data_IF_127846491218
#
_entry.id   IF_127846491218
#
_cell.length_a   1.000
_cell.length_b   1.000
_cell.length_c   1.000
_cell.angle_alpha   90.00
_cell.angle_beta   90.00
_cell.angle_gamma   90.00
#
_symmetry.space_group_name_H-M   'P 1'
#
loop_
_entity.id
_entity.type
_entity.pdbx_description
1 polymer ?
#
# COMPACT_ATOMS: atom_id res chain seq x y z
N UNK A 1 -10.67 -11.70 -3.88
CA UNK A 1 -11.68 -11.50 -3.18
C UNK A 1 -12.71 -10.91 -4.36
N UNK A 2 -14.21 -11.40 -4.82
CA UNK A 2 -14.89 -10.43 -6.11
C UNK A 2 -16.17 -9.52 -5.33
N UNK A 3 -16.97 -8.09 -6.14
CA UNK A 3 -18.01 -7.81 -6.04
C UNK A 3 -19.25 -8.94 -5.62
N UNK A 4 -19.99 -7.74 -4.70
CA UNK A 4 -21.12 -8.82 -4.03
C UNK A 4 -22.38 -8.43 -4.87
N UNK A 5 -22.94 -9.34 -5.20
CA UNK A 5 -24.54 -8.22 -5.96
C UNK A 5 -24.10 -8.12 -7.54
N UNK A 6 -23.06 -8.15 -7.96
CA UNK A 6 -22.97 -7.86 -9.17
C UNK A 6 -23.76 -7.76 -10.37
N UNK A 7 -24.80 -8.72 -10.50
CA UNK A 7 -25.78 -8.32 -11.46
C UNK A 7 -26.87 -7.01 -11.40
N UNK A 8 -26.87 -6.54 -9.92
CA UNK A 8 -27.53 -5.77 -9.87
C UNK A 8 -26.37 -4.57 -10.28
N UNK A 9 -25.30 -4.92 -9.75
CA UNK A 9 -23.96 -3.37 -9.61
C UNK A 9 -24.22 -2.90 -11.53
N UNK A 10 -24.56 -4.14 -12.39
CA UNK A 10 -24.46 -3.66 -13.81
C UNK A 10 -25.58 -3.38 -14.38
N UNK A 11 -26.23 -3.93 -13.61
CA UNK A 11 -27.73 -3.11 -14.09
C UNK A 11 -27.56 -1.71 -13.49
N UNK A 12 -27.05 -1.14 -13.00
CA UNK A 12 -27.22 0.46 -12.10
C UNK A 12 -25.49 1.22 -12.96
N UNK A 13 -25.00 0.16 -13.61
CA UNK A 13 -23.62 0.81 -14.47
C UNK A 13 -24.16 1.03 -15.99
N UNK A 14 -25.14 -0.07 -16.25
CA UNK A 14 -26.47 0.14 -17.82
C UNK A 14 -27.12 1.17 -17.18
N UNK A 15 -27.73 1.22 -16.43
CA UNK A 15 -28.76 2.29 -15.97
C UNK A 15 -28.52 3.68 -16.20
N UNK A 16 -27.09 4.17 -15.56
CA UNK A 16 -26.62 5.45 -15.65
C UNK A 16 -25.65 5.44 -16.89
N UNK A 17 -25.88 4.62 -17.50
CA UNK A 17 -24.56 4.90 -18.98
C UNK A 17 -23.05 4.59 -18.69
N UNK A 18 -22.94 4.35 -17.34
CA UNK A 18 -21.60 4.06 -16.67
C UNK A 18 -20.63 2.96 -17.54
N UNK A 19 -19.43 3.66 -18.51
CA UNK A 19 -18.65 3.16 -19.21
C UNK A 19 -17.66 2.11 -18.36
N UNK A 20 -17.82 1.75 -17.46
CA UNK A 20 -17.10 0.80 -16.69
C UNK A 20 -17.08 -0.22 -16.35
N UNK A 21 -16.31 -1.78 -16.88
CA UNK A 21 -16.81 -2.71 -16.50
C UNK A 21 -16.56 -3.02 -14.80
N UNK A 22 -17.45 -4.12 -14.42
CA UNK A 22 -17.06 -5.23 -12.68
C UNK A 22 -15.46 -5.47 -12.73
N UNK A 23 -15.11 -6.19 -13.97
CA UNK A 23 -13.62 -6.55 -13.71
C UNK A 23 -12.70 -5.68 -13.72
N UNK A 24 -12.66 -4.36 -14.59
CA UNK A 24 -12.01 -3.04 -14.09
C UNK A 24 -12.29 -2.40 -12.78
N UNK A 25 -13.20 -2.07 -12.31
CA UNK A 25 -13.62 -2.17 -10.90
C UNK A 25 -12.50 -3.04 -9.83
N UNK A 26 -12.64 -3.84 -10.21
CA UNK A 26 -12.26 -5.62 -9.46
C UNK A 26 -10.53 -5.34 -9.78
N UNK A 27 -10.41 -5.20 -10.70
CA UNK A 27 -8.75 -4.82 -10.95
C UNK A 27 -7.95 -4.06 -10.32
N UNK A 28 -8.84 -2.34 -10.01
CA UNK A 28 -8.65 -1.31 -9.17
C UNK A 28 -8.76 -1.47 -7.93
N UNK A 29 -9.17 -2.29 -7.33
CA UNK A 29 -9.45 -2.25 -5.88
C UNK A 29 -8.62 -3.97 -5.50
N UNK A 30 -7.96 -4.20 -6.32
CA UNK A 30 -7.16 -5.56 -6.54
C UNK A 30 -5.35 -4.85 -7.02
N UNK A 31 -5.45 -3.67 -6.87
CA UNK A 31 -3.96 -2.85 -6.97
C UNK A 31 -3.14 -3.19 -5.38
N UNK A 32 -1.70 -3.75 -6.15
CA UNK A 32 -0.83 -4.50 -5.46
C UNK A 32 -0.43 -3.73 -3.89
N UNK A 33 -0.45 -2.50 -3.88
CA UNK A 33 -0.26 -1.36 -2.70
C UNK A 33 -1.61 -1.00 -1.59
N UNK A 34 -2.92 -1.89 -2.25
CA UNK A 34 -4.13 -1.72 -1.29
C UNK A 34 -4.02 -2.57 -0.16
N UNK A 35 -4.67 -2.45 1.02
CA UNK A 35 -4.83 -3.37 1.99
C UNK A 35 -6.24 -3.39 2.51
N UNK A 36 -6.33 -1.84 2.97
CA UNK A 36 -7.58 -1.79 3.53
C UNK A 36 -8.78 -0.75 2.46
N UNK A 37 -8.34 -0.50 1.27
CA UNK A 37 -8.64 0.68 0.24
C UNK A 37 -9.08 -0.85 -0.77
N UNK A 38 -9.88 -1.65 -0.45
CA UNK A 38 -9.76 -3.22 -1.29
C UNK A 38 -11.05 -3.49 -1.42
N UNK A 39 -11.54 -4.76 -2.40
CA UNK A 39 -12.98 -4.74 -2.26
C UNK A 39 -13.61 -4.69 -0.87
N UNK A 40 -13.61 -5.45 -0.18
CA UNK A 40 -13.77 -5.58 1.16
C UNK A 40 -14.55 -5.06 1.87
N UNK A 41 -13.66 -3.75 1.62
CA UNK A 41 -14.33 -2.58 2.12
C UNK A 41 -15.37 -1.66 1.43
N UNK A 42 -15.42 -2.30 -0.12
CA UNK A 42 -16.71 -1.51 -1.18
C UNK A 42 -17.77 -2.56 -0.58
N UNK A 43 -17.03 -4.39 -0.26
CA UNK A 43 -18.24 -4.64 0.17
C UNK A 43 -19.40 -4.59 0.83
N UNK A 44 -18.56 -3.85 2.25
CA UNK A 44 -19.49 -3.78 3.58
C UNK A 44 -19.60 -2.51 3.48
N UNK A 45 -19.90 -1.68 2.55
CA UNK A 45 -20.71 -0.26 1.88
C UNK A 45 -22.07 -0.56 1.35
N UNK A 46 -21.59 -1.86 0.80
CA UNK A 46 -22.32 -2.46 -0.68
C UNK A 46 -23.66 -2.96 0.63
N UNK A 47 -23.73 -3.83 1.59
CA UNK A 47 -24.08 -4.25 2.64
C UNK A 47 -24.87 -3.35 3.35
N UNK A 48 -24.39 -2.11 3.80
CA UNK A 48 -24.91 -1.42 4.66
C UNK A 48 -25.64 -0.93 4.05
N UNK A 49 -25.50 -0.12 2.62
CA UNK A 49 -26.28 0.31 1.49
C UNK A 49 -27.94 -0.38 1.56
N UNK A 50 -27.59 -1.55 1.13
CA UNK A 50 -28.53 -2.68 1.45
C UNK A 50 -29.50 -3.19 2.46
N UNK A 51 -29.22 -3.06 3.47
CA UNK A 51 -29.30 -2.76 5.27
C UNK A 51 -30.36 -1.44 5.36
N UNK A 52 -29.86 -0.40 5.03
CA UNK A 52 -30.81 0.96 4.98
C UNK A 52 -31.90 0.44 4.13
N UNK A 53 -31.81 -0.02 2.66
CA UNK A 53 -32.46 -0.03 1.75
C UNK A 53 -33.92 -1.00 2.42
N UNK A 54 -33.82 -1.98 2.91
CA UNK A 54 -34.35 -2.98 3.73
C UNK A 54 -35.34 -3.29 4.84
N UNK A 55 -34.72 -1.30 5.22
CA UNK A 55 -35.11 -1.26 6.36
C UNK A 55 -36.31 0.29 6.10
N UNK A 56 -36.13 0.36 4.46
CA UNK A 56 -37.31 1.45 4.29
C UNK A 56 -36.35 2.80 4.52
N UNK A 57 -35.26 3.01 5.00
CA UNK A 57 -34.73 3.94 4.94
C UNK A 57 -34.05 4.92 4.32
N UNK A 58 -34.11 4.30 2.82
CA UNK A 58 -33.93 5.17 1.76
C UNK A 58 -34.51 4.77 0.62
N UNK A 59 -34.88 5.52 -0.05
CA UNK A 59 -35.64 5.01 -1.73
C UNK A 59 -35.06 4.39 -2.68
N UNK A 60 -35.69 3.04 -3.99
CA UNK A 60 -34.58 3.07 -4.60
C UNK A 60 -33.94 3.54 -5.76
N UNK A 61 -33.97 5.06 -5.61
CA UNK A 61 -33.16 5.83 -6.51
C UNK A 61 -32.23 6.20 -5.69
N UNK A 62 -32.50 6.30 -4.16
CA UNK A 62 -31.42 7.17 -2.75
C UNK A 62 -30.50 5.94 -3.07
N UNK A 63 -31.18 4.66 -2.84
CA UNK A 63 -29.62 3.33 -3.21
C UNK A 63 -29.11 3.21 -4.32
N UNK A 64 -29.66 3.62 -5.58
CA UNK A 64 -29.27 3.25 -7.01
C UNK A 64 -27.51 4.33 -6.91
N UNK A 65 -28.19 5.53 -6.09
CA UNK A 65 -26.81 6.77 -6.27
C UNK A 65 -25.77 6.43 -4.87
N UNK A 66 -26.44 5.68 -4.13
CA UNK A 66 -25.35 5.53 -2.98
C UNK A 66 -24.35 4.48 -3.18
N UNK A 67 -25.34 3.57 -4.11
CA UNK A 67 -24.25 2.24 -4.78
C UNK A 67 -23.43 3.05 -5.17
N UNK A 68 -23.60 3.74 -6.66
CA UNK A 68 -22.33 4.58 -7.34
C UNK A 68 -21.40 5.35 -6.54
N UNK A 69 -21.72 5.63 -5.50
CA UNK A 69 -21.10 6.53 -4.87
C UNK A 69 -20.22 5.49 -3.66
N UNK A 70 -20.40 4.46 -3.65
CA UNK A 70 -19.98 3.48 -2.73
C UNK A 70 -18.82 2.86 -3.49
N UNK A 71 -18.87 2.42 -4.59
CA UNK A 71 -18.55 1.88 -6.28
C UNK A 71 -17.11 2.57 -6.54
N UNK A 72 -17.43 4.12 -6.31
CA UNK A 72 -16.27 4.94 -7.16
C UNK A 72 -15.61 6.18 -6.16
N UNK A 73 -15.82 5.82 -4.98
CA UNK A 73 -14.72 6.81 -3.89
C UNK A 73 -13.92 6.58 -4.02
N UNK A 74 -13.29 5.45 -3.84
CA UNK A 74 -11.83 5.17 -3.62
C UNK A 74 -11.46 4.44 -5.08
N UNK A 75 -12.13 4.61 -6.17
CA UNK A 75 -11.31 3.97 -7.42
C UNK A 75 -10.24 4.11 -7.69
N UNK A 76 -10.03 5.41 -7.58
CA UNK A 76 -8.27 5.97 -7.89
C UNK A 76 -7.51 6.14 -6.22
N UNK A 77 -6.50 5.52 -6.18
CA UNK A 77 -6.44 5.50 -4.94
C UNK A 77 -4.40 5.12 -4.81
N UNK A 78 -4.00 6.89 -4.86
CA UNK A 78 -2.58 7.12 -4.64
C UNK A 78 -1.96 7.30 -3.49
N UNK A 79 -1.08 6.53 -2.39
CA UNK A 79 -0.95 6.37 -1.23
C UNK A 79 -0.12 7.92 -1.29
N UNK A 80 -0.46 8.76 -0.39
CA UNK A 80 -0.20 9.70 0.46
C UNK A 80 -0.57 10.90 -0.48
N UNK A 81 -1.47 10.87 -1.48
CA UNK A 81 -1.88 12.22 -2.06
C UNK A 81 -3.57 12.70 -1.36
N UNK A 82 -3.88 13.30 -1.75
CA UNK A 82 -4.67 14.46 -0.94
C UNK A 82 -6.17 14.64 -1.79
N UNK A 83 -5.96 13.83 -3.53
CA UNK A 83 -6.56 13.90 -4.23
C UNK A 83 -7.33 13.20 -4.77
N UNK A 84 -7.34 12.02 -4.30
CA UNK A 84 -7.79 10.66 -4.51
C UNK A 84 -9.15 10.49 -4.67
N UNK A 85 -9.89 11.14 -4.09
CA UNK A 85 -11.63 11.10 -3.70
C UNK A 85 -11.95 11.96 -5.10
N UNK A 86 -11.74 13.00 -5.19
CA UNK A 86 -11.58 14.08 -6.35
C UNK A 86 -11.34 13.63 -7.53
N UNK A 87 -10.23 13.01 -7.89
CA UNK A 87 -9.93 11.99 -8.73
C UNK A 87 -11.10 10.98 -9.37
N UNK A 88 -11.40 10.33 -8.15
CA UNK A 88 -12.35 9.27 -8.39
C UNK A 88 -13.95 9.71 -8.64
N UNK A 89 -14.17 11.02 -8.10
CA UNK A 89 -15.33 11.73 -8.88
C UNK A 89 -15.14 12.15 -10.15
N UNK A 90 -13.81 12.44 -10.76
CA UNK A 90 -13.83 13.06 -11.79
C UNK A 90 -13.56 11.74 -12.74
N UNK A 91 -12.92 10.51 -12.19
CA UNK A 91 -13.06 9.29 -13.24
C UNK A 91 -14.67 8.85 -13.32
N UNK A 92 -15.74 8.75 -12.04
CA UNK A 92 -16.81 8.83 -12.68
C UNK A 92 -17.82 9.77 -13.78
N UNK A 93 -16.75 10.77 -13.45
CA UNK A 93 -17.73 11.94 -14.67
C UNK A 93 -17.38 11.56 -15.96
N UNK A 94 -15.78 11.54 -16.17
CA UNK A 94 -14.91 11.10 -17.41
C UNK A 94 -15.49 9.43 -18.01
N UNK A 95 -16.22 8.80 -17.29
CA UNK A 95 -16.49 7.53 -17.72
C UNK A 95 -18.11 7.10 -17.71
N UNK A 96 -18.84 8.43 -17.83
CA UNK A 96 -20.23 8.39 -17.97
C UNK A 96 -20.66 9.23 -18.93
N UNK A 97 -21.78 8.56 -19.99
CA UNK A 97 -22.39 8.96 -21.19
C UNK A 97 -23.68 9.43 -20.27
N UNK A 98 -23.72 11.15 -20.41
CA UNK A 98 -24.95 12.07 -19.97
C UNK A 98 -25.82 12.09 -20.75
N UNK A 99 -27.22 11.29 -20.95
CA UNK A 99 -28.34 10.88 -21.77
C UNK A 99 -29.74 12.05 -21.80
N UNK A 100 -29.48 12.18 -20.21
CA UNK A 100 -30.93 13.07 -20.30
C UNK A 100 -30.53 14.24 -18.53
N UNK A 101 -31.69 14.85 -17.95
CA UNK A 101 -31.22 15.35 -17.09
C UNK A 101 -31.46 14.52 -15.71
N UNK A 102 -32.29 13.91 -16.22
CA UNK A 102 -32.30 12.94 -14.63
C UNK A 102 -31.28 11.81 -14.23
N UNK A 103 -30.51 11.35 -15.00
CA UNK A 103 -29.85 10.86 -15.19
C UNK A 103 -28.62 12.13 -14.22
N UNK A 104 -28.04 13.19 -15.48
CA UNK A 104 -27.14 13.58 -14.91
C UNK A 104 -27.40 14.27 -13.69
N UNK A 105 -28.31 14.45 -13.21
CA UNK A 105 -28.91 14.73 -11.55
C UNK A 105 -28.07 13.77 -10.91
N UNK A 106 -28.87 12.53 -10.95
CA UNK A 106 -28.04 11.39 -10.11
C UNK A 106 -26.64 11.44 -9.83
N UNK A 107 -25.95 11.20 -11.36
CA UNK A 107 -24.41 11.21 -11.31
C UNK A 107 -23.90 12.55 -10.29
N UNK A 108 -24.21 13.38 -10.64
CA UNK A 108 -24.10 14.58 -9.55
C UNK A 108 -23.98 14.72 -8.66
N UNK A 109 -25.03 13.72 -8.35
CA UNK A 109 -25.38 13.75 -6.53
C UNK A 109 -23.98 12.80 -6.15
N UNK A 110 -24.33 11.45 -7.13
CA UNK A 110 -22.76 10.77 -6.38
C UNK A 110 -21.45 11.17 -6.79
N UNK A 111 -21.12 12.23 -7.21
CA UNK A 111 -20.62 13.06 -7.58
C UNK A 111 -19.86 13.83 -6.46
N UNK A 112 -21.19 14.84 -5.80
CA UNK A 112 -21.17 15.32 -4.55
C UNK A 112 -20.58 14.16 -2.95
N UNK A 113 -21.72 13.50 -3.37
CA UNK A 113 -21.08 12.51 -2.11
C UNK A 113 -19.74 11.85 -1.68
N UNK A 114 -19.28 11.66 -3.22
CA UNK A 114 -17.60 11.01 -3.33
C UNK A 114 -16.85 12.24 -2.71
N UNK A 115 -17.14 13.28 -3.13
CA UNK A 115 -16.34 14.89 -2.60
C UNK A 115 -16.63 15.04 -1.55
N UNK A 116 -18.02 14.93 -0.66
CA UNK A 116 -17.81 15.07 0.75
C UNK A 116 -16.73 13.68 1.73
N UNK A 117 -17.07 12.51 0.79
CA UNK A 117 -15.58 12.11 1.72
C UNK A 117 -14.03 12.42 1.87
N UNK A 118 -14.08 13.76 0.92
CA UNK A 118 -12.48 14.21 1.49
C UNK A 118 -11.82 14.66 2.91
N UNK A 119 -13.46 15.06 3.09
CA UNK A 119 -12.80 15.57 5.33
C UNK A 119 -13.82 14.92 5.84
N UNK A 120 -14.91 14.09 5.10
CA UNK A 120 -16.53 13.66 5.82
C UNK A 120 -16.75 14.68 6.68
N UNK A 121 -17.07 15.11 5.77
CA UNK A 121 -17.93 16.76 6.14
C UNK A 121 -19.58 16.80 5.34
N UNK A 122 -20.03 15.96 5.41
CA UNK A 122 -21.64 15.19 5.02
C UNK A 122 -22.61 17.01 4.43
N UNK A 123 -23.00 17.07 3.45
CA UNK A 123 -23.92 18.35 3.04
C UNK A 123 -25.43 18.03 2.89
N UNK A 124 -25.67 16.92 3.18
CA UNK A 124 -26.64 16.62 2.72
C UNK A 124 -26.76 15.15 3.72
N UNK A 125 -28.45 14.43 4.14
CA UNK A 125 -28.92 13.44 4.43
C UNK A 125 -27.97 11.91 3.63
N UNK A 126 -27.91 12.10 2.22
CA UNK A 126 -27.09 10.70 1.62
C UNK A 126 -25.81 11.03 1.66
N UNK A 127 -24.96 12.23 1.48
CA UNK A 127 -23.52 11.85 1.48
C UNK A 127 -23.14 11.99 3.37
N UNK A 128 -24.19 12.33 4.10
CA UNK A 128 -23.96 11.23 5.56
C UNK A 128 -23.79 9.96 5.92
N UNK A 129 -24.95 9.38 5.17
CA UNK A 129 -25.51 7.81 5.22
C UNK A 129 -24.00 7.30 4.32
N UNK A 130 -23.68 7.70 3.33
CA UNK A 130 -21.85 7.23 2.71
C UNK A 130 -21.24 7.40 3.75
N UNK A 131 -20.73 8.45 4.14
CA UNK A 131 -19.75 8.78 5.29
C UNK A 131 -19.83 8.04 6.24
N UNK A 132 -20.58 7.73 7.14
CA UNK A 132 -21.22 7.44 8.31
C UNK A 132 -20.56 5.39 7.63
N UNK A 133 -20.94 4.98 6.91
CA UNK A 133 -20.51 3.40 6.42
C UNK A 133 -18.98 3.79 6.18
N UNK A 134 -18.29 4.27 5.69
CA UNK A 134 -17.03 4.40 4.92
C UNK A 134 -16.17 4.88 5.86
N UNK A 135 -16.60 5.58 7.43
CA UNK A 135 -15.66 5.67 8.62
C UNK A 135 -16.49 4.82 9.76
N UNK A 136 -17.38 3.75 9.33
CA UNK A 136 -17.43 2.94 9.96
C UNK A 136 -16.28 2.09 11.24
N UNK A 137 -15.48 1.71 10.52
CA UNK A 137 -14.36 1.33 11.33
C UNK A 137 -13.61 2.06 12.18
N UNK A 138 -13.75 3.25 12.32
CA UNK A 138 -13.18 4.66 12.75
C UNK A 138 -14.08 4.79 14.00
N UNK A 139 -15.74 4.87 13.78
CA UNK A 139 -16.25 5.50 14.43
C UNK A 139 -16.90 4.09 15.48
N UNK A 140 -17.21 2.95 15.14
CA UNK A 140 -17.92 2.03 16.13
C UNK A 140 -17.01 0.45 16.16
N UNK A 141 -15.75 -0.08 15.57
CA UNK A 141 -15.12 -0.91 15.63
C UNK A 141 -14.76 -0.86 17.53
N UNK A 142 -14.45 -2.11 17.75
CA UNK A 142 -13.58 -2.18 19.10
C UNK A 142 -12.25 -2.30 18.70
N UNK A 143 -11.35 -2.37 19.80
CA UNK A 143 -9.99 -1.76 19.66
C UNK A 143 -9.16 -2.99 19.44
N UNK A 144 -9.94 -4.69 18.71
CA UNK A 144 -9.02 -5.36 18.34
C UNK A 144 -8.95 -4.98 16.60
N UNK A 145 -10.49 -4.68 16.22
CA UNK A 145 -10.56 -4.25 14.50
C UNK A 145 -10.02 -2.68 14.50
N UNK A 146 -9.76 -1.68 14.94
CA UNK A 146 -9.24 -1.04 14.92
C UNK A 146 -7.43 -1.10 14.67
N UNK A 147 -6.93 -2.02 15.25
CA UNK A 147 -5.62 -2.50 15.36
C UNK A 147 -5.33 -3.65 13.87
N UNK A 148 -6.40 -3.89 13.42
CA UNK A 148 -6.51 -5.04 11.95
C UNK A 148 -6.42 -3.58 11.11
N UNK A 149 -7.25 -3.03 11.21
CA UNK A 149 -7.14 -1.09 10.94
C UNK A 149 -5.64 -0.88 10.50
N UNK A 150 -5.42 -0.75 11.51
CA UNK A 150 -4.00 0.19 11.42
C UNK A 150 -2.68 -0.35 11.28
N UNK A 151 -3.00 -1.99 11.50
CA UNK A 151 -2.13 -2.69 10.21
C UNK A 151 -1.84 -2.53 8.70
N UNK A 152 -3.66 -2.67 8.48
CA UNK A 152 -3.75 -2.58 6.74
C UNK A 152 -3.43 -1.43 6.71
N UNK A 153 -3.92 -0.18 6.80
CA UNK A 153 -2.86 1.48 6.55
C UNK A 153 -1.80 0.94 6.53
N UNK A 154 -1.15 0.60 7.50
CA UNK A 154 0.50 0.68 7.84
C UNK A 154 1.09 -0.25 6.67
N UNK A 155 0.25 -1.17 6.17
CA UNK A 155 0.99 -2.14 4.91
C UNK A 155 0.85 -1.23 3.58
N UNK A 156 -0.15 -0.41 3.88
CA UNK A 156 -0.23 0.54 2.48
C UNK A 156 0.84 2.21 2.22
N UNK A 157 1.17 2.29 3.27
CA UNK A 157 1.92 2.85 3.13
C UNK A 157 3.38 2.92 3.83
N UNK A 158 3.53 1.12 3.12
CA UNK A 158 5.33 0.36 2.80
C UNK A 158 6.07 1.64 2.37
N UNK A 159 6.04 2.14 1.49
CA UNK A 159 6.96 3.39 0.92
C UNK A 159 7.97 4.20 1.54
N UNK A 160 7.29 4.56 2.97
CA UNK A 160 7.44 6.01 3.76
C UNK A 160 8.17 5.12 5.07
N UNK A 161 9.41 5.97 5.44
CA UNK A 161 9.78 5.85 6.42
C UNK A 161 8.52 5.63 7.94
N UNK A 162 8.70 5.00 8.63
CA UNK A 162 8.10 4.56 9.71
C UNK A 162 7.97 5.84 10.48
N UNK A 163 9.07 6.45 11.02
CA UNK A 163 9.11 8.12 11.68
C UNK A 163 7.73 9.00 10.59
N UNK A 164 8.00 8.78 9.44
CA UNK A 164 6.87 9.86 8.93
C UNK A 164 5.56 9.38 8.78
N UNK A 165 5.66 8.11 8.74
CA UNK A 165 3.80 7.65 8.91
C UNK A 165 3.36 7.77 10.35
N UNK A 166 4.23 7.34 11.39
CA UNK A 166 3.54 7.25 12.66
C UNK A 166 3.32 8.80 12.70
N UNK A 167 4.04 9.95 12.41
CA UNK A 167 3.83 11.08 12.49
C UNK A 167 2.35 11.40 11.99
N UNK A 168 2.22 11.09 10.70
CA UNK A 168 0.83 11.53 9.78
C UNK A 168 -0.17 10.61 10.40
N UNK A 169 -0.14 9.72 10.93
CA UNK A 169 -0.77 8.83 11.06
C UNK A 169 -1.67 9.28 12.91
N UNK A 170 -0.63 9.35 13.33
CA UNK A 170 -0.79 10.14 15.10
C UNK A 170 -1.66 11.59 14.96
N UNK A 171 -1.44 12.46 13.63
CA UNK A 171 -2.07 13.97 13.57
C UNK A 171 -3.38 13.63 13.17
N UNK A 172 -3.71 12.15 12.37
CA UNK A 172 -4.85 12.22 11.96
C UNK A 172 -5.73 11.42 12.72
N UNK A 173 -5.82 10.72 13.79
CA UNK A 173 -5.94 10.22 14.80
C UNK A 173 -6.58 11.29 15.54
N UNK A 174 -5.43 11.89 16.49
CA UNK A 174 -5.52 13.02 16.84
C UNK A 174 -6.61 14.14 16.54
N UNK A 175 -6.51 14.54 15.59
CA UNK A 175 -7.90 15.43 14.77
C UNK A 175 -8.98 14.53 14.36
N UNK A 176 -8.95 12.73 14.52
CA UNK A 176 -10.32 12.16 14.98
C UNK A 176 -11.36 12.59 15.78
N UNK A 177 -10.49 12.59 17.20
CA UNK A 177 -10.94 12.78 18.37
C UNK A 177 -11.62 14.10 18.63
N UNK A 178 -11.83 14.95 18.08
CA UNK A 178 -12.86 16.36 17.59
C UNK A 178 -13.67 16.24 16.74
N UNK A 179 -13.79 15.07 16.23
CA UNK A 179 -14.65 15.34 15.21
C UNK A 179 -15.87 14.10 15.83
N UNK A 180 -17.34 14.31 14.98
CA UNK A 180 -18.45 13.06 15.16
C UNK A 180 -17.51 11.52 15.48
N UNK A 181 -17.51 11.36 14.09
CA UNK A 181 -16.99 10.13 14.21
C UNK A 181 -15.85 9.25 15.35
N UNK A 182 -14.81 9.90 15.79
CA UNK A 182 -13.43 10.17 16.90
C UNK A 182 -14.27 9.79 18.33
N UNK A 183 -15.46 10.80 17.92
CA UNK A 183 -15.78 11.05 19.45
C UNK A 183 -17.17 9.56 19.99
N UNK A 184 -17.72 9.07 18.99
CA UNK A 184 -18.04 7.45 19.13
C UNK A 184 -17.11 6.86 19.14
N UNK A 185 -16.09 6.58 18.95
CA UNK A 185 -15.14 5.72 19.33
C UNK A 185 -14.13 6.12 20.37
N UNK A 186 -14.05 7.38 21.13
CA UNK A 186 -12.73 7.96 21.72
C UNK A 186 -11.67 7.23 22.43
N UNK A 187 -12.11 6.25 23.55
CA UNK A 187 -11.47 5.77 24.30
C UNK A 187 -10.83 4.36 23.49
N UNK A 188 -11.34 4.08 22.18
CA UNK A 188 -10.61 2.94 21.53
C UNK A 188 -9.23 3.81 20.84
N UNK A 189 -9.63 5.25 20.31
CA UNK A 189 -8.86 5.45 19.77
C UNK A 189 -7.65 6.06 20.18
N UNK A 190 -8.03 6.16 21.41
CA UNK A 190 -6.84 6.73 22.59
C UNK A 190 -6.00 5.60 22.76
N UNK A 191 -6.92 4.59 22.98
CA UNK A 191 -5.43 3.62 23.06
C UNK A 191 -4.96 2.86 21.59
N UNK A 192 -5.52 3.05 20.72
CA UNK A 192 -4.65 2.87 19.22
C UNK A 192 -3.24 4.19 19.40
N UNK A 193 -3.65 5.70 19.54
CA UNK A 193 -3.07 5.91 19.63
C UNK A 193 -1.49 5.79 20.79
N UNK A 194 -1.97 5.31 21.62
CA UNK A 194 -0.50 4.81 22.72
C UNK A 194 -0.51 4.19 21.94
N UNK A 195 -0.31 2.90 21.70
CA UNK A 195 -0.38 1.73 20.82
C UNK A 195 0.77 2.17 19.51
N UNK A 196 0.67 3.26 19.00
CA UNK A 196 1.37 3.70 17.94
C UNK A 196 2.45 4.27 18.87
N UNK A 197 2.43 4.98 19.61
CA UNK A 197 3.10 5.70 20.33
C UNK A 197 4.43 4.82 20.41
N UNK A 198 3.93 3.81 21.29
CA UNK A 198 4.66 2.85 22.22
C UNK A 198 5.29 1.78 20.96
N UNK A 199 4.57 1.70 19.77
CA UNK A 199 5.44 0.82 18.61
C UNK A 199 6.83 0.79 18.16
N UNK A 200 7.53 -0.41 18.15
CA UNK A 200 8.47 -0.37 17.42
C UNK A 200 8.96 -1.39 16.60
N UNK A 201 8.40 -0.92 15.16
CA UNK A 201 8.71 -1.74 14.00
C UNK A 201 9.64 -2.51 14.17
N UNK A 202 9.57 -3.88 13.41
CA UNK A 202 10.31 -5.05 13.09
C UNK A 202 10.81 -5.05 11.80
N UNK A 203 12.09 -4.77 11.52
CA UNK A 203 12.46 -3.86 9.90
C UNK A 203 12.92 -5.26 9.40
N UNK A 204 13.05 -5.99 8.27
CA UNK A 204 13.29 -6.88 7.58
C UNK A 204 14.60 -5.67 6.69
N UNK A 205 16.02 -5.47 6.80
CA UNK A 205 16.57 -4.66 5.60
C UNK A 205 17.32 -5.67 4.82
N UNK A 206 17.03 -5.83 3.73
CA UNK A 206 17.56 -6.24 1.99
C UNK A 206 18.53 -5.47 2.01
N UNK A 207 19.94 -5.77 1.59
CA UNK A 207 20.83 -4.94 1.21
C UNK A 207 21.20 -5.64 0.05
N UNK A 208 22.07 -5.01 -0.55
CA UNK A 208 21.61 -5.18 -2.14
C UNK A 208 22.09 -3.90 -3.30
N UNK A 209 22.85 -4.58 -4.18
CA UNK A 209 22.81 -3.81 -5.22
C UNK A 209 21.82 -3.48 -6.70
N UNK A 210 20.84 -4.54 -6.20
CA UNK A 210 19.72 -5.10 -7.00
C UNK A 210 19.55 -4.76 -8.70
N UNK A 211 20.94 -4.66 -9.11
CA UNK A 211 21.41 -4.47 -10.57
C UNK A 211 21.52 -5.11 -11.73
N UNK A 212 20.14 -5.62 -12.35
CA UNK A 212 19.00 -5.37 -11.97
C UNK A 212 18.33 -5.99 -10.71
N UNK A 213 17.14 -5.35 -10.38
CA UNK A 213 16.32 -6.04 -9.50
C UNK A 213 15.75 -7.32 -10.31
N UNK A 214 15.38 -8.60 -9.75
CA UNK A 214 14.98 -9.48 -10.44
C UNK A 214 13.74 -10.46 -9.67
N UNK A 215 13.08 -11.58 -10.64
CA UNK A 215 12.47 -12.03 -10.07
C UNK A 215 12.80 -13.10 -8.42
N UNK A 216 13.83 -13.11 -8.49
CA UNK A 216 14.67 -14.22 -7.24
C UNK A 216 14.92 -13.07 -6.07
N UNK A 217 14.79 -11.54 -6.24
CA UNK A 217 15.00 -10.66 -5.67
C UNK A 217 13.62 -10.41 -4.53
N UNK A 218 12.56 -10.64 -5.54
CA UNK A 218 11.12 -10.36 -5.30
C UNK A 218 10.39 -11.78 -4.20
N UNK A 219 11.42 -12.61 -4.43
CA UNK A 219 10.85 -14.13 -3.83
C UNK A 219 11.30 -13.97 -2.58
N UNK A 220 12.51 -13.55 -1.91
CA UNK A 220 13.00 -13.46 -1.00
C UNK A 220 12.31 -11.99 -0.48
N UNK A 221 12.10 -11.31 -1.05
CA UNK A 221 11.32 -10.40 0.03
C UNK A 221 9.80 -10.60 0.10
N UNK A 222 9.11 -11.56 -0.43
CA UNK A 222 7.37 -11.89 -0.60
C UNK A 222 7.61 -12.89 0.80
N UNK A 223 8.92 -14.05 0.70
CA UNK A 223 8.86 -14.60 1.82
C UNK A 223 9.35 -13.87 3.34
N UNK A 224 9.61 -12.75 2.93
CA UNK A 224 9.99 -11.78 4.27
C UNK A 224 9.12 -11.32 4.83
N UNK A 225 8.00 -10.75 3.88
CA UNK A 225 6.62 -10.44 4.47
C UNK A 225 5.86 -10.46 5.65
N UNK A 226 6.16 -11.93 5.98
CA UNK A 226 5.44 -12.75 7.09
C UNK A 226 6.64 -12.80 8.26
N UNK A 227 7.95 -12.12 8.03
CA UNK A 227 8.61 -12.10 9.40
C UNK A 227 8.67 -11.06 9.70
N UNK A 228 8.26 -9.54 9.03
CA UNK A 228 8.76 -8.46 9.12
C UNK A 228 7.34 -7.59 9.07
N UNK A 229 7.47 -6.25 9.84
CA UNK A 229 6.27 -5.33 9.79
C UNK A 229 6.24 -4.02 8.42
N UNK A 230 7.71 -4.62 8.25
CA UNK A 230 8.26 -3.53 7.21
C UNK A 230 9.39 -4.50 7.04
N UNK A 231 9.65 -4.13 4.89
CA UNK A 231 10.93 -4.95 4.68
C UNK A 231 11.63 -3.07 3.55
N UNK A 232 12.74 -3.05 4.13
CA UNK A 232 13.53 -1.89 3.66
C UNK A 232 14.57 -2.33 2.10
N UNK A 233 14.64 -1.64 1.09
CA UNK A 233 15.72 -2.16 0.21
C UNK A 233 16.82 -1.13 0.80
N UNK A 234 18.10 -1.75 1.09
CA UNK A 234 19.23 -0.93 1.22
C UNK A 234 20.37 -1.22 0.16
N UNK A 235 20.74 0.09 -0.96
CA UNK A 235 21.47 0.17 -1.72
C UNK A 235 22.64 1.05 -1.38
N UNK A 236 23.43 0.13 -1.38
CA UNK A 236 25.08 0.94 -1.38
C UNK A 236 25.96 1.34 -2.59
N UNK A 237 26.06 2.89 -2.06
CA UNK A 237 27.14 3.51 -3.45
C UNK A 237 28.55 3.66 -2.83
N UNK A 238 29.02 3.23 -4.11
CA UNK A 238 30.40 3.27 -3.86
C UNK A 238 30.59 4.85 -3.97
N UNK A 239 31.22 5.46 -3.15
CA UNK A 239 32.17 7.06 -3.42
C UNK A 239 32.86 6.90 -4.34
N UNK A 240 33.77 6.28 -4.84
CA UNK A 240 34.80 5.99 -6.03
C UNK A 240 33.96 6.12 -6.86
N UNK A 241 32.89 6.16 -7.48
CA UNK A 241 32.16 5.94 -8.30
C UNK A 241 31.27 6.96 -8.73
N UNK A 242 31.06 7.71 -7.65
CA UNK A 242 29.87 9.10 -7.58
C UNK A 242 30.09 9.87 -8.86
N UNK A 243 31.25 9.95 -9.54
CA UNK A 243 31.64 10.43 -10.81
C UNK A 243 31.71 10.16 -12.14
N UNK A 244 31.48 8.60 -12.41
CA UNK A 244 30.69 7.55 -13.14
C UNK A 244 29.31 8.22 -13.49
N UNK A 245 29.13 8.80 -14.51
CA UNK A 245 27.69 9.05 -15.19
C UNK A 245 27.04 7.64 -15.50
N UNK A 246 27.47 6.76 -15.90
CA UNK A 246 26.59 5.76 -16.16
C UNK A 246 26.48 4.54 -14.86
N UNK A 247 27.12 5.01 -13.73
CA UNK A 247 27.19 4.37 -12.77
C UNK A 247 25.64 4.82 -11.83
N UNK A 248 26.30 6.39 -11.78
CA UNK A 248 24.89 6.79 -10.98
C UNK A 248 23.38 7.19 -12.02
N UNK A 249 23.56 6.61 -13.61
CA UNK A 249 22.33 6.16 -13.83
C UNK A 249 22.15 4.89 -13.60
N UNK A 250 22.59 4.11 -13.45
CA UNK A 250 22.12 2.97 -13.15
C UNK A 250 21.42 2.69 -11.64
N UNK A 251 22.00 3.12 -10.75
CA UNK A 251 20.99 3.34 -9.57
C UNK A 251 19.57 4.10 -9.29
N UNK A 252 20.09 5.34 -10.25
CA UNK A 252 18.63 5.69 -10.39
C UNK A 252 17.44 5.12 -11.08
N UNK A 253 18.00 3.66 -11.96
CA UNK A 253 17.13 3.52 -12.97
C UNK A 253 16.47 2.27 -11.95
N UNK A 254 17.35 1.56 -11.43
CA UNK A 254 17.70 0.42 -10.42
C UNK A 254 16.31 0.96 -9.39
N UNK A 255 17.08 2.28 -8.49
CA UNK A 255 15.85 2.46 -7.68
C UNK A 255 14.31 3.15 -8.42
N UNK A 256 14.19 3.29 -9.24
CA UNK A 256 12.62 3.64 -10.32
C UNK A 256 12.33 2.21 -10.29
N UNK A 257 12.93 0.97 -10.80
CA UNK A 257 12.52 -0.38 -10.86
C UNK A 257 11.70 -1.29 -9.53
N UNK A 258 12.25 -0.11 -8.89
CA UNK A 258 11.85 -0.95 -7.51
C UNK A 258 10.47 -0.33 -7.15
N UNK A 259 10.71 1.12 -7.38
CA UNK A 259 9.58 2.01 -7.15
C UNK A 259 8.62 1.76 -7.99
N UNK A 260 8.31 1.22 -8.85
CA UNK A 260 7.50 1.17 -9.61
C UNK A 260 6.85 -0.36 -9.79
N UNK A 261 7.95 -1.20 -8.99
CA UNK A 261 6.93 -2.66 -9.08
C UNK A 261 7.03 -3.02 -7.70
N UNK A 262 7.56 -2.56 -6.60
CA UNK A 262 7.43 -2.82 -5.60
C UNK A 262 6.79 -1.85 -4.43
N UNK A 263 6.02 -2.22 -3.34
CA UNK A 263 5.55 -0.87 -2.29
C UNK A 263 6.44 -0.94 -1.05
N UNK A 264 7.83 -0.57 -1.60
CA UNK A 264 8.48 -0.98 -0.32
C UNK A 264 9.37 0.45 -0.12
N UNK A 265 10.40 0.67 1.13
CA UNK A 265 10.69 1.78 1.56
C UNK A 265 12.54 1.19 0.65
N UNK A 266 13.16 2.66 0.12
CA UNK A 266 14.57 2.11 -0.58
C UNK A 266 15.22 3.52 0.05
N UNK A 267 16.54 2.52 0.31
CA UNK A 267 17.39 3.60 1.21
C UNK A 267 18.42 3.64 0.09
N UNK A 268 19.84 4.61 0.27
CA UNK A 268 20.53 4.57 -0.32
C UNK A 268 21.92 4.56 1.43
N UNK A 269 22.81 4.39 1.02
CA UNK A 269 23.51 4.29 1.95
C UNK A 269 25.20 4.50 1.40
N UNK A 270 26.29 5.11 2.16
CA UNK A 270 27.28 5.08 2.11
C UNK A 270 27.99 4.55 2.99
N UNK A 271 29.66 3.73 2.86
CA UNK A 271 30.20 3.39 3.94
C UNK A 271 29.93 2.28 4.29
N UNK A 272 29.78 1.48 5.61
CA UNK A 272 30.07 0.76 6.27
C UNK A 272 28.48 0.29 6.38
N UNK A 273 27.43 -1.10 5.97
CA UNK A 273 25.83 -1.39 6.18
C UNK A 273 25.97 -1.31 7.54
N UNK A 274 27.09 -1.67 9.06
CA UNK A 274 26.91 -1.70 9.83
C UNK A 274 26.65 -0.21 10.92
N UNK A 275 27.06 0.50 10.40
CA UNK A 275 26.82 1.97 10.83
C UNK A 275 25.30 2.72 10.18
N UNK A 276 25.08 2.00 9.05
CA UNK A 276 23.96 2.67 8.63
C UNK A 276 22.23 2.03 9.03
N UNK A 277 23.05 0.78 9.77
CA UNK A 277 22.30 -0.14 10.53
C UNK A 277 21.88 0.45 11.99
N UNK A 278 23.31 0.72 12.85
CA UNK A 278 22.95 1.42 13.55
C UNK A 278 22.64 2.55 13.86
N UNK A 279 22.61 3.35 12.88
CA UNK A 279 22.24 5.30 12.36
C UNK A 279 20.24 4.82 12.84
N UNK A 280 20.03 4.12 11.96
CA UNK A 280 18.89 3.48 11.03
C UNK A 280 17.50 3.48 12.36
N UNK A 281 18.58 2.19 13.18
CA UNK A 281 17.71 1.86 14.23
C UNK A 281 17.50 2.67 15.37
N UNK A 282 18.29 3.72 15.84
CA UNK A 282 18.54 5.18 16.49
C UNK A 282 17.56 6.27 16.01
N UNK A 283 17.57 6.37 15.04
CA UNK A 283 16.88 7.97 14.72
C UNK A 283 15.19 6.63 14.30
N UNK A 284 15.00 6.29 14.07
CA UNK A 284 13.70 5.88 13.65
C UNK A 284 13.23 5.21 14.50
N UNK A 285 13.71 4.90 15.59
CA UNK A 285 13.30 3.73 16.99
C UNK A 285 12.64 2.52 16.31
N UNK A 286 13.16 1.76 15.31
CA UNK A 286 12.90 0.64 14.78
C UNK A 286 14.18 -0.81 15.39
N UNK A 287 13.36 -2.03 15.10
CA UNK A 287 14.40 -2.92 15.71
C UNK A 287 14.51 -4.15 13.58
N UNK A 288 16.15 -3.47 13.71
CA UNK A 288 16.53 -4.05 12.31
C UNK A 288 16.78 -5.51 12.17
N UNK A 289 16.68 -6.40 11.60
CA UNK A 289 17.26 -7.69 10.87
C UNK A 289 17.80 -7.62 9.77
N UNK A 290 18.86 -7.87 9.49
CA UNK A 290 19.32 -8.08 8.00
C UNK A 290 19.08 -9.08 7.37
N UNK A 291 18.55 -9.00 6.05
CA UNK A 291 18.18 -10.08 5.43
C UNK A 291 19.05 -10.28 4.20
N UNK A 292 19.32 -11.89 4.11
CA UNK A 292 20.24 -12.81 3.13
C UNK A 292 19.26 -13.45 2.56
N UNK A 293 19.48 -13.58 1.29
CA UNK A 293 19.33 -14.17 0.49
C UNK A 293 19.58 -15.67 0.32
N UNK A 294 19.68 -16.91 -0.13
CA UNK A 294 20.06 -17.79 -0.19
C UNK A 294 19.90 -18.40 -1.60
N UNK A 295 20.52 -19.02 -2.19
CA UNK A 295 20.12 -19.52 -3.52
C UNK A 295 20.53 -21.36 -3.21
N UNK A 296 21.96 -21.03 -2.73
CA UNK A 296 22.03 -22.51 -2.71
C UNK A 296 23.25 -22.53 -1.21
N UNK A 297 24.00 -23.42 -1.07
CA UNK A 297 25.10 -24.02 -0.04
C UNK A 297 26.29 -22.93 0.08
N UNK A 298 26.63 -22.80 -1.22
CA UNK A 298 27.69 -21.88 -1.25
C UNK A 298 27.65 -20.36 -1.34
N UNK A 299 26.17 -19.94 -1.35
CA UNK A 299 25.62 -18.60 -0.85
C UNK A 299 26.07 -18.36 0.73
N UNK A 300 25.55 -19.70 1.42
CA UNK A 300 25.50 -19.48 2.79
C UNK A 300 26.97 -19.54 3.60
N UNK A 301 27.92 -20.37 2.84
CA UNK A 301 29.32 -19.93 2.93
C UNK A 301 29.85 -18.66 2.84
N UNK A 302 29.29 -18.25 2.08
CA UNK A 302 29.98 -16.46 1.59
C UNK A 302 29.31 -16.01 2.57
N UNK A 303 28.08 -15.75 2.46
CA UNK A 303 27.40 -14.83 3.29
C UNK A 303 28.23 -15.22 4.98
N UNK A 304 28.14 -15.74 5.33
CA UNK A 304 28.55 -16.35 6.73
C UNK A 304 30.03 -15.37 7.02
N UNK A 305 30.61 -15.71 6.14
CA UNK A 305 32.63 -15.03 5.98
C UNK A 305 31.61 -13.35 6.30
N UNK A 306 30.94 -12.45 5.42
CA UNK A 306 30.67 -11.23 5.47
C UNK A 306 30.13 -11.33 6.73
N UNK A 307 29.22 -12.24 7.03
CA UNK A 307 28.33 -11.89 8.58
C UNK A 307 29.42 -11.54 9.89
N UNK A 308 30.90 -12.35 9.71
CA UNK A 308 31.37 -12.57 11.03
C UNK A 308 32.16 -11.39 11.20
N UNK A 309 32.47 -10.69 9.85
CA UNK A 309 33.21 -9.49 9.74
C UNK A 309 32.37 -8.17 10.34
N UNK A 310 30.88 -8.03 9.98
CA UNK A 310 29.86 -7.16 10.24
C UNK A 310 29.68 -7.54 11.75
N UNK A 311 29.88 -8.34 12.31
CA UNK A 311 29.60 -8.70 13.87
C UNK A 311 30.79 -8.51 14.80
N UNK A 312 32.20 -8.49 13.88
CA UNK A 312 32.85 -7.85 14.85
C UNK A 312 32.99 -6.51 14.95
N UNK A 313 32.34 -6.02 14.01
CA UNK A 313 32.08 -4.06 13.99
C UNK A 313 30.70 -3.69 14.65
N UNK A 314 29.89 -5.21 14.88
CA UNK A 314 28.77 -4.84 15.43
C UNK A 314 28.17 -6.15 16.04
N UNK A 315 28.52 -6.45 17.00
CA UNK A 315 28.10 -7.79 17.55
C UNK A 315 26.13 -8.22 17.80
N UNK A 316 25.52 -6.94 18.27
CA UNK A 316 24.08 -7.02 18.16
C UNK A 316 23.28 -7.07 17.18
N UNK A 317 24.21 -7.33 15.31
CA UNK A 317 23.93 -7.30 14.50
C UNK A 317 22.78 -8.69 14.38
N UNK A 318 21.47 -8.69 14.13
CA UNK A 318 20.20 -9.69 13.75
C UNK A 318 20.65 -10.02 12.27
N UNK A 319 20.20 -11.37 11.83
CA UNK A 319 20.50 -12.37 10.95
C UNK A 319 19.83 -12.70 10.64
N UNK A 320 18.82 -12.68 9.09
CA UNK A 320 18.16 -14.09 8.72
C UNK A 320 18.51 -14.27 7.47
N UNK A 321 18.74 -15.64 7.23
CA UNK A 321 19.05 -16.52 6.03
C UNK A 321 17.73 -16.81 5.45
N UNK A 322 17.12 -16.40 3.96
CA UNK A 322 15.95 -17.27 3.10
C UNK A 322 16.14 -17.85 2.08
N UNK A 323 16.19 -18.92 2.25
CA UNK A 323 16.55 -19.57 1.24
C UNK A 323 15.63 -19.15 -0.59
N UNK A 324 16.03 -18.99 -1.39
CA UNK A 324 14.78 -18.73 -2.53
C UNK A 324 13.94 -19.86 -2.65
N UNK A 325 13.50 -19.83 -4.03
CA UNK A 325 12.99 -20.92 -4.48
C UNK A 325 13.79 -21.90 -5.88
N UNK A 326 14.12 -22.58 -5.89
CA UNK A 326 14.70 -23.38 -6.53
C UNK A 326 14.86 -23.56 -8.11
N UNK A 327 13.64 -23.02 -8.31
CA UNK A 327 12.94 -21.82 -9.96
C UNK A 327 14.24 -20.70 -9.89
N UNK A 328 14.53 -20.39 -9.24
CA UNK A 328 14.99 -19.24 -8.87
C UNK A 328 16.84 -19.07 -9.05
N UNK A 329 17.05 -19.94 -8.43
CA UNK A 329 18.64 -20.44 -8.15
C UNK A 329 19.21 -19.98 -9.43
N UNK A 330 19.43 -20.50 -10.57
CA UNK A 330 20.15 -19.71 -11.80
C UNK A 330 19.84 -18.71 -11.70
N UNK A 331 19.16 -17.50 -11.25
CA UNK A 331 19.19 -15.90 -11.64
C UNK A 331 19.76 -15.17 -11.01
N UNK A 332 20.65 -14.46 -11.42
CA UNK A 332 21.71 -13.59 -10.59
C UNK A 332 21.60 -12.02 -11.41
N UNK A 333 22.03 -11.54 -10.77
CA UNK A 333 21.99 -9.76 -11.26
C UNK A 333 23.54 -9.82 -12.52
N UNK A 334 24.36 -10.59 -11.74
CA UNK A 334 25.49 -10.30 -12.79
C UNK A 334 25.50 -11.28 -14.07
N UNK A 335 24.76 -12.73 -14.10
CA UNK A 335 24.29 -12.99 -15.27
C UNK A 335 22.67 -12.62 -15.97
N UNK A 336 22.02 -11.63 -15.75
CA UNK A 336 21.36 -10.65 -16.06
C UNK A 336 21.92 -9.86 -16.39
N UNK A 337 23.02 -9.30 -16.49
CA UNK A 337 23.44 -7.84 -17.15
C UNK A 337 24.58 -8.27 -18.14
N UNK A 338 25.25 -9.65 -17.98
CA UNK A 338 25.90 -10.70 -18.92
C UNK A 338 24.79 -10.86 -20.32
N UNK A 339 23.80 -11.67 -20.12
CA UNK A 339 22.50 -11.07 -21.21
C UNK A 339 22.22 -10.17 -21.66
N UNK A 340 22.18 -9.33 -21.07
CA UNK A 340 21.58 -7.98 -21.73
C UNK A 340 22.68 -7.72 -22.62
N UNK A 341 24.20 -7.83 -22.59
CA UNK A 341 24.89 -7.25 -23.76
C UNK A 341 24.97 -7.96 -25.16
N UNK A 342 24.02 -8.96 -24.95
CA UNK A 342 23.80 -10.11 -26.34
C UNK A 342 22.41 -9.43 -27.00
N UNK A 343 21.53 -9.48 -26.06
CA UNK A 343 20.12 -8.96 -26.09
C UNK A 343 18.89 -8.56 -25.10
N UNK A 344 18.58 -7.18 -25.19
CA UNK A 344 18.03 -7.32 -23.81
C UNK A 344 16.43 -7.77 -23.38
N UNK A 345 15.98 -8.44 -24.92
CA UNK A 345 14.47 -9.22 -24.59
C UNK A 345 15.16 -10.30 -23.53
N UNK A 346 16.53 -11.02 -23.64
CA UNK A 346 16.61 -12.20 -23.25
C UNK A 346 16.20 -12.28 -21.52
N UNK A 347 16.27 -11.03 -21.30
CA UNK A 347 16.28 -10.59 -19.79
C UNK A 347 14.81 -10.21 -19.02
N UNK A 348 14.17 -9.92 -20.01
CA UNK A 348 12.50 -9.59 -19.67
C UNK A 348 11.55 -10.48 -19.16
N UNK A 349 11.97 -11.58 -19.04
CA UNK A 349 11.21 -13.04 -18.35
C UNK A 349 11.43 -12.92 -16.69
N UNK A 350 12.94 -12.40 -16.48
CA UNK A 350 13.64 -12.07 -15.24
C UNK A 350 13.47 -11.08 -14.41
N UNK A 351 12.90 -10.01 -15.04
CA UNK A 351 12.64 -8.72 -14.14
C UNK A 351 11.10 -8.68 -13.82
N UNK A 352 11.13 -7.89 -12.20
CA UNK A 352 9.38 -8.61 -11.81
C UNK A 352 8.44 -7.39 -12.18
#
# INVERSE_FOLDING_TARGET
MELIKKDEIKRILDKYNINVTIEEIEKRYSESHRYYHIIEHINFMINGIYDLFDKKAISNNDKDILLVAALFHDIIYEIGKNDNEQKSAEFLNNNTDFVDEFQSNDINKSFDIIMDTIDHKPNNELSKLLCDLDMYTISDSSFIELLKYEKQIYLEFQKYPFNVYKKGRLQFLRNMLNNEYGKKNYDNIIKLIEYIENYKPKIGLYAGSFNPLHIGHKNIMKKSESLFDKIVIAIGINPEKNDDVEYVKSLKENSNSIDKNLNVEVRFYTGLLTDFIKEKQSSDNVDITLIRGLRDGFDLVYENNQIQYMKDMYPELKVVYIPGDREFDHISSSSLRYLKTYDEKLIEKYLP
#
